data_IF_033232993781
#
_entry.id   IF_033232993781
#
_cell.length_a   1.000
_cell.length_b   1.000
_cell.length_c   1.000
_cell.angle_alpha   90.00
_cell.angle_beta   90.00
_cell.angle_gamma   90.00
#
_symmetry.space_group_name_H-M   'P 1'
#
loop_
_entity.id
_entity.type
_entity.pdbx_description
1 polymer ?
#
# COMPACT_ATOMS: atom_id res chain seq x y z
N UNK A 1 18.51 2.38 5.99
CA UNK A 1 17.08 3.11 6.08
C UNK A 1 15.99 2.50 6.70
N UNK A 2 15.11 1.87 7.25
CA UNK A 2 14.33 1.56 7.51
C UNK A 2 12.78 1.79 7.16
N UNK A 3 11.88 1.66 6.10
CA UNK A 3 10.93 2.45 5.39
C UNK A 3 9.73 1.87 6.58
N UNK A 4 9.62 2.68 7.23
CA UNK A 4 8.39 2.78 8.37
C UNK A 4 7.13 2.28 7.61
N UNK A 5 6.66 1.43 7.13
CA UNK A 5 5.85 1.04 6.65
C UNK A 5 4.40 0.78 7.11
N UNK A 6 3.77 0.98 8.24
CA UNK A 6 3.17 0.61 9.59
C UNK A 6 2.56 2.25 9.75
N UNK A 7 3.12 3.23 9.50
CA UNK A 7 2.58 4.57 9.46
C UNK A 7 1.60 4.45 8.44
N UNK A 8 1.94 4.27 6.82
CA UNK A 8 1.04 4.51 5.54
C UNK A 8 -0.29 3.54 5.42
N UNK A 9 0.72 2.43 6.37
CA UNK A 9 -0.65 0.96 6.54
C UNK A 9 -1.68 1.64 7.16
N UNK A 10 -1.45 2.38 8.41
CA UNK A 10 -2.84 3.30 9.55
C UNK A 10 -3.12 4.20 8.44
N UNK A 11 -2.72 4.86 7.75
CA UNK A 11 -3.52 5.71 7.41
C UNK A 11 -4.32 5.70 5.83
N UNK A 12 -4.29 4.35 5.45
CA UNK A 12 -5.06 3.63 4.44
C UNK A 12 -6.65 3.41 4.70
N UNK A 13 -6.93 4.21 3.84
CA UNK A 13 -8.59 4.48 3.74
C UNK A 13 -9.23 2.99 3.82
N UNK A 14 -10.57 2.55 4.14
CA UNK A 14 -11.35 1.38 4.24
C UNK A 14 -12.38 1.84 3.02
N UNK A 15 -11.86 2.08 1.62
CA UNK A 15 -12.73 2.54 0.61
C UNK A 15 -12.31 2.10 -0.88
N UNK A 16 -12.88 1.49 -1.89
CA UNK A 16 -12.67 1.26 -3.45
C UNK A 16 -11.19 2.35 -3.27
N UNK A 17 -10.11 1.69 -4.22
CA UNK A 17 -9.51 2.41 -4.94
C UNK A 17 -8.00 1.70 -5.66
N UNK A 18 -7.38 2.49 -5.63
CA UNK A 18 -6.15 2.15 -6.51
C UNK A 18 -4.74 2.30 -5.68
N UNK A 19 -3.89 1.40 -5.25
CA UNK A 19 -2.51 1.65 -4.99
C UNK A 19 -1.36 1.41 -6.24
N UNK A 20 -0.52 1.76 -5.57
CA UNK A 20 1.04 1.56 -6.34
C UNK A 20 1.66 1.52 -5.47
N UNK A 21 2.64 -0.01 -5.84
CA UNK A 21 4.02 -0.28 -5.05
C UNK A 21 4.88 0.46 -6.03
N UNK A 22 6.04 0.51 -5.37
CA UNK A 22 6.95 1.64 -5.44
C UNK A 22 8.41 0.84 -5.19
N UNK A 23 9.63 0.73 -5.76
CA UNK A 23 11.07 0.22 -5.58
C UNK A 23 11.58 0.94 -4.43
N UNK A 24 12.76 0.86 -4.48
CA UNK A 24 13.80 1.91 -3.25
C UNK A 24 14.34 2.97 -3.85
N UNK A 25 13.94 3.05 -5.67
CA UNK A 25 14.12 3.70 -6.41
C UNK A 25 13.01 5.23 -6.53
N UNK A 26 11.86 4.54 -6.35
CA UNK A 26 10.64 5.35 -6.87
C UNK A 26 9.55 4.93 -7.93
N UNK A 27 10.46 4.05 -8.49
CA UNK A 27 10.47 3.75 -9.90
C UNK A 27 8.45 2.70 -9.48
N UNK A 28 7.63 3.21 -10.18
CA UNK A 28 6.41 1.88 -9.87
C UNK A 28 6.56 0.98 -10.45
N UNK A 29 6.29 -0.52 -9.90
CA UNK A 29 6.40 -1.81 -10.22
C UNK A 29 5.52 -2.32 -10.40
N UNK A 30 4.35 -2.42 -9.56
CA UNK A 30 3.25 -2.78 -9.91
C UNK A 30 1.86 -1.61 -9.39
N UNK A 31 0.63 -1.81 -9.87
CA UNK A 31 -0.43 -0.84 -9.80
C UNK A 31 -1.82 -1.65 -9.86
N UNK A 32 -2.52 -1.89 -7.94
CA UNK A 32 -3.97 -2.50 -7.99
C UNK A 32 -4.63 -1.77 -7.59
N UNK A 33 -5.65 -2.34 -7.97
CA UNK A 33 -7.05 -1.92 -7.23
C UNK A 33 -7.62 -2.65 -6.39
N UNK A 34 -8.55 -2.22 -5.11
CA UNK A 34 -9.17 -3.04 -4.51
C UNK A 34 -10.80 -1.99 -3.52
N UNK A 35 -11.79 -2.75 -3.46
CA UNK A 35 -12.91 -2.32 -3.21
C UNK A 35 -12.49 -2.35 -1.14
N UNK A 36 -11.59 -2.60 -1.01
CA UNK A 36 -11.05 -1.85 0.91
C UNK A 36 -9.53 -2.04 0.17
N UNK A 37 -9.05 -0.61 0.38
CA UNK A 37 -7.83 -0.32 0.32
C UNK A 37 -6.44 -0.66 1.38
N UNK A 38 -7.20 -0.39 2.81
CA UNK A 38 -6.66 -0.92 3.61
C UNK A 38 -6.42 -2.39 3.93
N UNK A 39 -7.25 -2.85 3.88
CA UNK A 39 -7.50 -4.45 3.78
C UNK A 39 -6.71 -4.88 2.83
N UNK A 40 -7.14 -4.61 1.52
CA UNK A 40 -5.66 -5.21 0.42
C UNK A 40 -4.36 -5.09 1.25
N UNK A 41 -3.83 -3.42 1.14
CA UNK A 41 -2.65 -3.49 2.00
C UNK A 41 -2.34 -4.06 2.96
N UNK A 42 -3.03 -4.31 3.95
CA UNK A 42 -2.79 -5.20 5.25
C UNK A 42 -2.24 -6.88 4.99
N UNK A 43 -2.83 -6.98 4.09
CA UNK A 43 -2.57 -8.40 3.42
C UNK A 43 -1.12 -8.73 3.04
N UNK A 44 -0.39 -7.66 2.43
CA UNK A 44 0.82 -7.69 2.01
C UNK A 44 1.73 -7.68 3.49
N UNK A 45 1.19 -7.51 4.30
CA UNK A 45 2.33 -7.08 5.53
C UNK A 45 2.13 -7.99 6.46
N UNK A 46 1.46 -8.97 6.70
CA UNK A 46 1.50 -9.85 8.22
C UNK A 46 2.57 -10.39 7.92
#
# INVERSE_FOLDING_TARGET
MTINLNAKLSGAPNEPGVYLMKDSGGKVIYIGKAGDLKKRLSSYFK
#
